data_IF_974793930141
#
_entry.id   IF_974793930141
#
_cell.length_a   1.000
_cell.length_b   1.000
_cell.length_c   1.000
_cell.angle_alpha   90.00
_cell.angle_beta   90.00
_cell.angle_gamma   90.00
#
_symmetry.space_group_name_H-M   'P 1'
#
loop_
_entity.id
_entity.type
_entity.pdbx_description
1 polymer ?
#
# COMPACT_ATOMS: atom_id res chain seq x y z
N UNK A 1 20.07 10.68 5.66
CA UNK A 1 19.09 10.33 4.38
C UNK A 1 17.91 10.90 5.26
N UNK A 2 17.02 11.20 4.43
CA UNK A 2 15.43 11.45 4.79
C UNK A 2 15.13 10.08 4.77
N UNK A 3 14.18 10.03 6.26
CA UNK A 3 14.02 8.85 7.14
C UNK A 3 12.62 8.71 5.86
N UNK A 4 12.59 7.38 5.67
CA UNK A 4 11.03 6.88 4.42
C UNK A 4 10.52 6.68 5.77
N UNK A 5 9.22 7.37 5.14
CA UNK A 5 7.69 7.51 5.87
C UNK A 5 7.08 6.38 5.17
N UNK A 6 6.68 5.48 6.68
CA UNK A 6 5.59 4.40 5.66
C UNK A 6 4.03 4.98 6.72
N UNK A 7 3.54 4.96 5.59
CA UNK A 7 1.64 5.08 6.09
C UNK A 7 0.90 4.13 5.93
N UNK A 8 0.67 3.08 7.13
CA UNK A 8 -0.23 1.87 7.85
C UNK A 8 -1.46 2.56 7.93
N UNK A 9 -2.35 2.04 6.90
CA UNK A 9 -3.82 2.23 7.03
C UNK A 9 -4.76 0.93 7.28
N UNK A 10 -5.30 0.93 8.42
CA UNK A 10 -6.33 -0.40 8.39
C UNK A 10 -7.85 0.06 8.30
N UNK A 11 -8.00 -0.15 7.28
CA UNK A 11 -9.41 -0.47 7.33
C UNK A 11 -10.57 -1.32 6.91
N UNK A 12 -9.46 -2.57 7.44
CA UNK A 12 -10.54 -4.08 7.91
C UNK A 12 -10.92 -4.13 9.18
N UNK A 13 -10.53 -2.99 9.99
CA UNK A 13 -11.19 -3.14 11.42
C UNK A 13 -11.41 -4.10 12.19
N UNK A 14 -10.97 -5.33 12.09
CA UNK A 14 -10.69 -6.25 12.67
C UNK A 14 -9.86 -6.89 13.87
N UNK A 15 -9.73 -7.91 14.44
CA UNK A 15 -8.36 -8.30 15.28
C UNK A 15 -7.61 -8.88 14.46
N UNK A 16 -7.51 -9.89 13.16
CA UNK A 16 -6.82 -10.44 12.18
C UNK A 16 -5.94 -9.27 11.38
N UNK A 17 -6.76 -8.29 10.96
CA UNK A 17 -5.95 -7.08 10.37
C UNK A 17 -4.91 -5.63 11.61
N UNK A 18 -5.69 -6.31 12.82
CA UNK A 18 -4.81 -5.53 13.97
C UNK A 18 -3.25 -5.89 14.23
N UNK A 19 -3.62 -7.69 14.57
CA UNK A 19 -2.16 -8.50 14.10
C UNK A 19 -1.54 -8.12 13.04
N UNK A 20 -1.64 -8.54 12.18
CA UNK A 20 -0.81 -8.28 10.52
C UNK A 20 -0.40 -6.80 10.90
N UNK A 21 -0.97 -5.82 11.55
CA UNK A 21 -0.56 -4.27 11.33
C UNK A 21 0.44 -4.25 12.22
N UNK A 22 -0.14 -4.58 13.40
CA UNK A 22 1.17 -5.01 14.82
C UNK A 22 2.89 -5.60 14.44
N UNK A 23 2.33 -6.42 13.61
CA UNK A 23 3.58 -7.71 13.05
C UNK A 23 4.40 -6.15 12.16
N UNK A 24 3.71 -5.90 11.30
CA UNK A 24 4.38 -4.56 10.16
C UNK A 24 4.65 -3.90 10.72
N UNK A 25 5.00 -3.39 12.45
CA UNK A 25 4.96 -1.97 12.79
C UNK A 25 6.45 -2.57 13.98
N UNK A 26 5.93 -3.94 14.17
CA UNK A 26 7.19 -4.49 14.73
C UNK A 26 8.92 -4.53 14.37
N UNK A 27 8.62 -5.23 12.63
CA UNK A 27 9.50 -5.43 11.78
C UNK A 27 9.84 -4.10 11.40
N UNK A 28 9.20 -3.34 10.94
CA UNK A 28 10.15 -1.61 11.06
C UNK A 28 10.60 -1.21 12.43
N UNK A 29 10.15 -1.42 13.76
CA UNK A 29 10.51 -0.99 14.65
C UNK A 29 12.12 -1.66 14.51
N UNK A 30 12.17 -2.76 14.67
CA UNK A 30 13.27 -3.90 14.48
C UNK A 30 13.86 -3.36 13.55
N UNK A 31 13.80 -2.64 12.50
CA UNK A 31 15.30 -2.74 11.42
C UNK A 31 15.74 -1.44 12.14
N UNK A 32 14.94 -0.02 12.42
CA UNK A 32 15.43 0.88 13.43
C UNK A 32 16.10 0.48 14.74
N UNK A 33 16.16 -0.47 15.26
CA UNK A 33 17.21 -0.66 16.42
C UNK A 33 18.65 -0.85 16.16
N UNK A 34 18.81 -1.32 14.84
CA UNK A 34 20.30 -1.13 14.64
C UNK A 34 20.89 0.22 14.65
N UNK A 35 19.68 1.45 14.51
CA UNK A 35 20.24 2.85 14.02
C UNK A 35 20.42 3.50 15.25
N UNK A 36 21.19 4.38 15.36
CA UNK A 36 21.19 5.68 15.77
C UNK A 36 19.92 6.72 15.77
N UNK A 37 19.47 6.73 14.58
CA UNK A 37 18.40 7.56 14.57
C UNK A 37 17.77 6.79 13.13
N UNK A 38 16.35 6.98 13.52
CA UNK A 38 15.63 6.58 13.32
C UNK A 38 14.94 5.91 11.59
N UNK A 39 15.50 5.43 10.31
CA UNK A 39 15.83 4.81 9.17
C UNK A 39 14.45 4.97 8.49
N UNK A 40 13.38 4.56 9.33
CA UNK A 40 12.04 4.36 8.63
C UNK A 40 11.00 5.11 9.80
N UNK A 41 10.15 5.82 9.65
CA UNK A 41 9.20 6.70 10.15
C UNK A 41 7.38 5.98 10.22
N UNK A 42 7.15 5.49 10.85
CA UNK A 42 5.55 5.32 10.60
C UNK A 42 4.54 6.05 10.41
N UNK A 43 3.83 6.19 10.04
CA UNK A 43 2.53 6.81 10.86
C UNK A 43 0.93 5.74 10.67
N UNK A 44 0.68 5.21 11.26
CA UNK A 44 -0.28 4.18 11.61
C UNK A 44 -1.91 4.53 11.88
N UNK A 45 -2.69 4.73 10.97
CA UNK A 45 -4.09 5.34 11.07
C UNK A 45 -5.39 3.73 10.71
N UNK A 46 -6.07 3.59 11.90
CA UNK A 46 -6.99 2.89 12.34
C UNK A 46 -8.64 3.88 12.64
N UNK A 47 -8.66 4.08 11.43
CA UNK A 47 -10.16 5.01 11.77
C UNK A 47 -11.48 4.84 10.80
N UNK A 48 -12.51 5.06 11.50
CA UNK A 48 -13.78 4.87 10.80
C UNK A 48 -14.48 6.32 10.08
N UNK A 49 -13.79 7.61 10.68
CA UNK A 49 -13.74 8.86 10.18
C UNK A 49 -13.93 8.82 8.80
N UNK A 50 -14.55 8.69 7.78
CA UNK A 50 -14.13 9.45 6.40
C UNK A 50 -12.89 10.23 5.94
N UNK A 51 -13.01 11.28 6.64
CA UNK A 51 -12.42 12.35 6.48
C UNK A 51 -10.56 12.47 6.94
N UNK A 52 -10.39 11.71 8.21
CA UNK A 52 -9.39 11.15 8.87
C UNK A 52 -9.17 9.76 7.58
N UNK A 53 -9.76 9.16 7.08
CA UNK A 53 -9.15 7.78 6.13
C UNK A 53 -8.63 8.24 4.74
N UNK A 54 -9.57 9.34 4.10
CA UNK A 54 -9.54 9.88 3.04
C UNK A 54 -7.85 10.37 3.30
N UNK A 55 -8.13 11.12 4.12
CA UNK A 55 -6.42 12.22 4.87
C UNK A 55 -4.78 11.42 4.67
N UNK A 56 -5.52 10.24 5.01
CA UNK A 56 -4.04 9.19 5.88
C UNK A 56 -4.18 8.63 3.82
N UNK A 57 -5.18 8.19 3.44
CA UNK A 57 -4.60 7.38 2.12
C UNK A 57 -4.18 8.64 1.11
N UNK A 58 -3.75 9.75 1.26
CA UNK A 58 -3.41 10.76 0.67
C UNK A 58 -1.91 11.90 1.50
N UNK A 59 -2.08 11.12 2.46
CA UNK A 59 -0.26 12.16 3.08
C UNK A 59 0.39 11.06 2.36
N UNK A 60 1.19 12.03 1.90
CA UNK A 60 2.94 11.77 1.33
C UNK A 60 3.40 10.57 2.05
N UNK A 61 4.30 10.17 1.50
CA UNK A 61 4.74 8.35 2.13
C UNK A 61 5.44 8.35 1.15
N UNK A 62 6.29 7.31 1.76
CA UNK A 62 7.84 6.22 0.53
C UNK A 62 6.75 4.98 0.04
N UNK A 63 5.80 4.57 1.00
CA UNK A 63 5.10 3.64 1.25
C UNK A 63 3.53 3.92 1.89
N UNK A 64 2.59 3.81 1.33
CA UNK A 64 1.44 3.60 1.59
C UNK A 64 0.94 2.02 1.38
N UNK A 65 0.79 1.75 2.82
CA UNK A 65 0.30 0.54 2.73
C UNK A 65 -1.42 0.20 3.32
N UNK A 66 -2.19 -0.34 2.91
CA UNK A 66 -3.87 -0.03 2.95
C UNK A 66 -4.00 -1.53 2.88
N UNK A 67 -4.60 -2.33 4.76
CA UNK A 67 -4.95 -3.01 4.69
C UNK A 67 -6.27 -3.47 4.82
N UNK A 68 -7.25 -3.95 4.07
CA UNK A 68 -8.72 -4.15 4.34
C UNK A 68 -9.43 -5.21 3.29
N UNK A 69 -10.89 -5.44 3.63
CA UNK A 69 -10.99 -6.35 2.55
C UNK A 69 -11.47 -5.85 1.27
N UNK A 70 -10.72 -6.66 -0.17
CA UNK A 70 -10.49 -6.23 -1.45
C UNK A 70 -12.14 -6.41 -1.86
N UNK A 71 -12.98 -5.50 -2.28
CA UNK A 71 -14.15 -5.74 -3.26
C UNK A 71 -14.04 -6.07 -4.58
N UNK A 72 -14.81 -6.83 -5.38
CA UNK A 72 -15.18 -7.35 -6.55
C UNK A 72 -16.28 -6.60 -7.35
N UNK A 73 -17.38 -5.41 -6.84
CA UNK A 73 -17.91 -5.26 -7.39
C UNK A 73 -17.53 -4.38 -8.32
N UNK A 74 -18.44 -3.46 -8.93
CA UNK A 74 -18.29 -2.43 -9.65
C UNK A 74 -17.55 -1.73 -9.81
N UNK A 75 -17.46 -0.85 -8.35
CA UNK A 75 -16.47 0.18 -7.72
C UNK A 75 -15.27 -0.45 -6.64
N UNK A 76 -14.60 -0.60 -7.46
CA UNK A 76 -13.73 -1.37 -6.40
C UNK A 76 -13.56 -0.22 -5.15
N UNK A 77 -13.29 -1.16 -3.83
CA UNK A 77 -13.47 -0.11 -2.25
C UNK A 77 -12.83 -1.11 -1.72
N UNK A 78 -11.86 -0.75 -0.88
CA UNK A 78 -11.63 -1.16 0.61
C UNK A 78 -12.21 -0.75 1.42
N UNK A 79 -13.30 -2.36 1.90
CA UNK A 79 -14.35 -2.51 3.50
C UNK A 79 -13.81 -2.91 4.72
N UNK A 80 -14.47 -2.56 5.78
CA UNK A 80 -14.22 -3.12 6.96
C UNK A 80 -15.12 -4.53 6.89
N UNK A 81 -14.02 -5.23 7.48
CA UNK A 81 -14.81 -6.82 7.74
C UNK A 81 -16.39 -6.72 8.44
N UNK A 82 -16.91 -5.38 9.18
CA UNK A 82 -18.55 -5.39 9.50
C UNK A 82 -19.30 -4.87 8.45
N UNK A 83 -18.76 -4.09 7.55
CA UNK A 83 -19.37 -3.39 6.21
C UNK A 83 -19.95 -2.08 6.65
N UNK A 84 -19.16 -1.56 7.77
CA UNK A 84 -19.49 -0.53 8.39
C UNK A 84 -18.65 0.96 7.73
N UNK A 85 -17.37 0.18 7.20
CA UNK A 85 -16.51 1.67 6.76
C UNK A 85 -16.44 0.80 5.25
N UNK A 86 -16.53 1.72 4.43
CA UNK A 86 -16.18 1.81 2.57
C UNK A 86 -15.43 2.79 2.23
N UNK A 87 -14.27 2.72 1.97
CA UNK A 87 -14.09 3.34 0.60
C UNK A 87 -13.76 2.82 -0.80
N UNK A 88 -14.06 3.63 -1.15
CA UNK A 88 -14.28 3.45 -2.97
C UNK A 88 -12.87 3.90 -3.54
N UNK A 89 -12.35 3.63 -4.86
CA UNK A 89 -11.79 4.54 -5.53
C UNK A 89 -12.45 5.49 -6.01
N UNK A 90 -13.61 5.39 -6.19
CA UNK A 90 -14.10 6.38 -7.08
C UNK A 90 -14.79 8.06 -6.15
N UNK A 91 -14.85 7.61 -5.01
CA UNK A 91 -14.60 8.53 -4.19
C UNK A 91 -13.52 9.03 -3.96
N UNK A 92 -12.37 8.37 -3.70
CA UNK A 92 -11.06 8.94 -3.75
C UNK A 92 -10.66 9.60 -4.49
N UNK A 93 -10.96 9.11 -5.66
CA UNK A 93 -10.46 9.90 -6.77
C UNK A 93 -10.87 11.54 -7.05
N UNK A 94 -12.66 11.32 -6.59
CA UNK A 94 -13.70 12.35 -6.53
C UNK A 94 -12.43 13.58 -5.83
N UNK A 95 -12.14 12.93 -4.18
CA UNK A 95 -11.75 14.07 -3.34
C UNK A 95 -10.66 14.65 -3.85
N UNK A 96 -9.68 13.83 -4.45
CA UNK A 96 -8.40 14.53 -5.21
C UNK A 96 -8.71 15.45 -6.11
N UNK A 97 -9.70 15.06 -6.91
CA UNK A 97 -10.59 16.15 -8.42
C UNK A 97 -10.60 17.74 -6.89
N UNK A 98 -11.43 17.30 -6.18
CA UNK A 98 -11.84 18.63 -5.23
C UNK A 98 -10.80 19.67 -4.27
N UNK A 99 -9.84 18.48 -3.79
CA UNK A 99 -8.46 19.01 -3.12
C UNK A 99 -7.55 19.03 -3.67
N UNK A 100 -6.84 18.09 -4.83
CA UNK A 100 -5.63 18.45 -5.62
C UNK A 100 -4.75 17.73 -4.49
N UNK A 101 -4.95 16.79 -3.67
CA UNK A 101 -4.36 15.84 -3.22
C UNK A 101 -5.19 14.52 -3.09
N UNK A 102 -4.26 13.94 -4.00
CA UNK A 102 -4.16 12.25 -4.56
C UNK A 102 -2.79 11.83 -3.74
N UNK A 103 -3.33 10.44 -4.17
CA UNK A 103 -2.07 9.39 -3.52
C UNK A 103 -0.58 9.75 -4.11
N UNK A 104 0.44 10.40 -2.94
CA UNK A 104 1.62 11.10 -2.81
C UNK A 104 2.80 10.01 -2.21
N UNK A 105 2.79 8.68 -3.19
CA UNK A 105 3.58 7.99 -2.40
C UNK A 105 4.32 6.88 -3.56
N UNK A 106 5.59 6.69 -3.76
CA UNK A 106 6.29 5.70 -4.71
C UNK A 106 5.55 4.55 -4.73
N UNK A 107 4.94 3.82 -3.19
CA UNK A 107 4.58 2.37 -3.17
C UNK A 107 3.08 2.41 -2.65
N UNK A 108 2.09 1.51 -2.96
CA UNK A 108 0.76 1.45 -2.67
C UNK A 108 0.49 -0.18 -2.57
N UNK A 109 0.65 -0.66 -1.10
CA UNK A 109 0.11 -1.80 -0.94
C UNK A 109 -0.95 -2.11 -0.81
N UNK A 110 -2.14 -2.46 -1.38
CA UNK A 110 -3.04 -2.77 -1.20
C UNK A 110 -3.59 -4.45 -0.78
N UNK A 111 -3.27 -4.70 0.37
CA UNK A 111 -3.52 -5.39 1.28
C UNK A 111 -5.00 -5.96 1.56
N UNK A 112 -5.43 -6.40 0.60
CA UNK A 112 -6.57 -7.35 0.38
C UNK A 112 -6.60 -8.67 -0.52
N UNK A 113 -8.31 -9.24 -0.44
CA UNK A 113 -8.43 -9.96 -1.92
C UNK A 113 -8.43 -9.10 -3.17
N UNK A 114 -7.90 -10.11 -4.04
CA UNK A 114 -8.00 -9.59 -5.54
C UNK A 114 -7.44 -8.14 -5.74
N UNK A 115 -7.36 -7.03 -4.40
CA UNK A 115 -6.98 -5.93 -4.77
C UNK A 115 -5.66 -5.57 -6.42
N UNK A 116 -4.81 -7.26 -7.04
CA UNK A 116 -4.20 -7.12 -8.06
C UNK A 116 -4.55 -6.95 -9.34
N UNK A 117 -6.35 -7.05 -9.35
CA UNK A 117 -6.53 -7.42 -10.70
C UNK A 117 -6.81 -5.92 -11.86
N UNK A 118 -6.79 -6.14 -13.05
CA UNK A 118 -6.67 -4.84 -13.85
C UNK A 118 -8.19 -4.14 -13.43
N UNK A 119 -9.21 -4.48 -13.44
CA UNK A 119 -10.28 -2.89 -12.65
C UNK A 119 -9.66 -2.41 -11.60
N UNK A 120 -9.05 -2.71 -10.10
CA UNK A 120 -8.26 -1.82 -9.33
C UNK A 120 -7.24 -0.98 -9.64
N UNK A 121 -6.47 -1.92 -10.46
CA UNK A 121 -5.11 -1.09 -11.32
C UNK A 121 -5.90 0.18 -11.78
N UNK A 122 -6.94 0.11 -12.76
CA UNK A 122 -7.47 1.30 -13.37
C UNK A 122 -8.10 2.10 -12.63
N UNK A 123 -8.99 1.68 -11.94
CA UNK A 123 -9.74 2.44 -10.49
C UNK A 123 -8.71 3.54 -9.75
N UNK A 124 -7.41 3.02 -9.32
CA UNK A 124 -6.36 3.62 -8.33
C UNK A 124 -5.58 4.50 -9.43
N UNK A 125 -5.09 4.17 -10.73
CA UNK A 125 -4.98 5.64 -11.55
C UNK A 125 -5.34 6.92 -11.55
N UNK A 126 -6.64 7.06 -10.91
CA UNK A 126 -7.67 8.21 -11.26
C UNK A 126 -7.22 8.82 -9.88
N UNK A 127 -6.98 8.24 -9.05
CA UNK A 127 -6.02 8.43 -7.38
C UNK A 127 -4.56 9.25 -7.55
N UNK A 128 -4.20 8.93 -8.78
CA UNK A 128 -2.23 9.28 -7.87
C UNK A 128 -1.88 10.22 -8.74
N UNK A 129 -0.77 11.32 -7.80
CA UNK A 129 0.07 12.02 -8.18
C UNK A 129 1.08 11.74 -9.25
N UNK A 130 2.16 10.66 -9.09
CA UNK A 130 3.18 10.32 -9.65
C UNK A 130 2.79 9.14 -9.89
N UNK A 131 3.72 8.40 -10.65
CA UNK A 131 4.20 7.00 -11.20
C UNK A 131 4.67 5.83 -10.07
N UNK A 132 3.94 5.16 -9.68
CA UNK A 132 3.65 4.36 -8.84
C UNK A 132 4.05 2.54 -9.06
N UNK A 133 4.71 2.06 -7.78
CA UNK A 133 4.77 0.30 -7.77
C UNK A 133 3.53 0.29 -7.16
N UNK A 134 2.47 -0.12 -7.45
CA UNK A 134 0.88 -0.91 -7.45
C UNK A 134 1.24 -2.37 -7.10
N UNK A 135 0.99 -2.52 -5.54
CA UNK A 135 0.98 -4.21 -5.19
C UNK A 135 0.08 -4.67 -4.50
N UNK A 136 -1.05 -5.70 -5.32
CA UNK A 136 -2.14 -5.94 -4.79
C UNK A 136 -2.07 -7.37 -4.84
N UNK A 137 -2.85 -8.33 -4.46
CA UNK A 137 -3.05 -9.36 -4.87
C UNK A 137 -3.82 -10.36 -5.86
N UNK A 138 -3.60 -11.54 -6.43
CA UNK A 138 -4.44 -11.99 -7.37
C UNK A 138 -5.39 -12.94 -7.19
N UNK A 139 -5.32 -13.29 -5.62
CA UNK A 139 -6.35 -14.70 -5.24
C UNK A 139 -6.74 -13.72 -3.63
N UNK A 140 -7.63 -14.59 -2.93
CA UNK A 140 -7.74 -14.55 -1.90
C UNK A 140 -6.86 -14.83 -0.96
N UNK A 141 -6.38 -14.20 0.12
CA UNK A 141 -5.36 -14.45 1.05
C UNK A 141 -5.75 -14.48 2.40
N UNK A 142 -4.88 -14.96 3.05
CA UNK A 142 -4.84 -15.10 4.98
C UNK A 142 -3.55 -13.72 5.76
N UNK A 143 -3.58 -13.92 6.58
CA UNK A 143 -2.74 -12.90 7.33
C UNK A 143 -1.66 -13.89 7.17
N UNK A 144 -1.29 -14.77 7.16
CA UNK A 144 0.08 -15.79 6.67
C UNK A 144 0.41 -15.27 5.41
N UNK A 145 0.25 -15.03 4.50
CA UNK A 145 0.80 -15.14 3.18
C UNK A 145 0.90 -13.09 3.29
N UNK A 146 0.50 -12.57 3.59
CA UNK A 146 0.42 -10.89 4.27
C UNK A 146 1.84 -11.05 4.65
N UNK A 147 1.81 -11.45 5.98
CA UNK A 147 2.87 -11.57 6.83
C UNK A 147 4.38 -11.73 6.32
N UNK A 148 4.25 -13.39 5.62
CA UNK A 148 5.38 -13.24 4.44
C UNK A 148 6.02 -12.39 3.57
N UNK A 149 5.01 -11.84 3.42
CA UNK A 149 5.70 -10.61 1.85
C UNK A 149 5.92 -9.90 2.50
N UNK A 150 4.80 -9.21 3.53
CA UNK A 150 5.79 -7.76 4.07
C UNK A 150 6.75 -7.86 4.67
N UNK A 151 6.72 -9.02 5.25
CA UNK A 151 8.18 -8.75 5.83
C UNK A 151 9.18 -9.01 5.15
N UNK A 152 9.19 -9.62 4.27
CA UNK A 152 10.18 -9.98 3.44
C UNK A 152 10.44 -8.29 2.06
N UNK A 153 9.17 -7.90 2.08
CA UNK A 153 9.50 -6.63 1.05
C UNK A 153 9.88 -5.53 1.92
N UNK A 154 9.84 -5.08 3.26
CA UNK A 154 10.27 -4.19 4.14
C UNK A 154 11.55 -4.42 4.04
N UNK A 155 12.31 -5.84 4.49
CA UNK A 155 13.57 -6.40 4.77
C UNK A 155 14.55 -5.75 3.01
N UNK A 156 13.66 -5.87 2.12
CA UNK A 156 14.45 -5.82 0.69
C UNK A 156 14.45 -4.12 0.48
N UNK A 157 13.04 -3.66 0.86
CA UNK A 157 12.99 -2.39 0.48
C UNK A 157 14.48 -1.04 1.03
N UNK A 158 14.16 -1.70 2.83
CA UNK A 158 15.39 -0.76 3.12
C UNK A 158 16.93 -1.16 3.03
N UNK A 159 17.33 -2.03 2.74
CA UNK A 159 18.41 -2.38 2.15
C UNK A 159 18.41 -1.95 1.00
N UNK A 160 17.83 -1.68 0.27
CA UNK A 160 18.29 -0.51 -0.99
C UNK A 160 18.13 0.73 -0.69
N UNK A 161 19.70 1.06 -0.84
CA UNK A 161 19.91 2.48 0.07
C UNK A 161 19.64 3.61 -1.85
N UNK A 162 18.68 3.38 -2.63
CA UNK A 162 18.65 4.03 -3.92
C UNK A 162 19.61 4.30 -4.68
N UNK A 163 20.05 3.36 -5.12
CA UNK A 163 20.97 3.69 -6.41
C UNK A 163 20.74 4.65 -7.70
N UNK A 164 20.26 6.07 -7.10
CA UNK A 164 19.95 6.49 -8.53
C UNK A 164 18.24 6.47 -8.81
N UNK A 165 17.57 4.98 -8.34
CA UNK A 165 16.10 4.52 -8.48
C UNK A 165 15.24 5.68 -7.89
N UNK A 166 14.46 5.45 -8.77
CA UNK A 166 13.16 6.50 -8.41
C UNK A 166 12.28 5.84 -7.42
N UNK A 167 11.32 6.31 -6.61
CA UNK A 167 10.66 5.32 -5.24
C UNK A 167 10.08 4.37 -5.83
N UNK A 168 9.49 4.56 -6.72
CA UNK A 168 8.54 3.45 -7.59
C UNK A 168 9.56 2.24 -7.51
N UNK A 169 10.50 2.11 -8.56
CA UNK A 169 11.74 1.78 -8.46
C UNK A 169 12.31 1.06 -8.08
N UNK A 170 12.23 1.26 -6.35
CA UNK A 170 13.35 0.77 -5.49
C UNK A 170 11.73 -0.01 -4.95
N UNK A 171 10.67 0.27 -5.39
CA UNK A 171 9.11 -0.45 -4.46
C UNK A 171 9.10 -1.73 -5.21
N UNK A 172 9.68 -1.48 -6.80
CA UNK A 172 9.36 -2.80 -7.81
C UNK A 172 10.46 -3.90 -7.47
N UNK A 173 11.57 -3.32 -7.20
CA UNK A 173 12.97 -4.38 -6.95
C UNK A 173 12.69 -5.19 -5.53
N UNK A 174 12.15 -4.22 -4.11
CA UNK A 174 11.70 -4.89 -3.18
C UNK A 174 10.64 -5.54 -3.04
N UNK A 175 9.41 -5.43 -4.43
CA UNK A 175 8.15 -6.49 -4.11
C UNK A 175 8.88 -7.63 -5.19
N UNK A 176 9.78 -7.60 -6.12
CA UNK A 176 10.10 -9.11 -6.79
C UNK A 176 11.66 -9.77 -6.06
N UNK A 177 11.85 -9.18 -5.33
CA UNK A 177 12.63 -9.96 -4.02
C UNK A 177 11.50 -10.80 -2.87
N UNK A 178 10.85 -9.88 -2.54
CA UNK A 178 9.76 -10.20 -1.54
C UNK A 178 8.79 -11.55 -2.16
N UNK A 179 8.78 -11.60 -3.50
CA UNK A 179 8.22 -12.56 -4.41
C UNK A 179 8.94 -14.27 -3.58
N UNK A 180 9.92 -13.74 -4.61
CA UNK A 180 11.32 -14.60 -4.63
C UNK A 180 11.66 -15.55 -3.81
N UNK A 181 11.35 -14.54 -2.28
CA UNK A 181 11.53 -15.10 -0.60
C UNK A 181 10.31 -16.30 -0.62
N UNK A 182 8.89 -15.33 -0.76
CA UNK A 182 7.99 -15.97 0.05
C UNK A 182 7.89 -17.55 -0.62
N UNK A 183 8.10 -17.28 -2.42
CA UNK A 183 8.40 -18.95 -2.87
C UNK A 183 8.91 -20.12 -2.74
N UNK A 184 10.72 -18.86 -2.34
CA UNK A 184 11.26 -20.07 -1.40
C UNK A 184 10.94 -20.90 -0.10
N UNK A 185 10.50 -19.75 0.70
CA UNK A 185 9.88 -20.34 2.01
C UNK A 185 8.96 -21.48 2.24
N UNK A 186 8.35 -21.13 1.07
CA UNK A 186 6.34 -21.69 1.18
C UNK A 186 6.66 -22.55 0.00
N UNK A 187 7.66 -22.53 -0.61
CA UNK A 187 7.16 -23.62 -2.02
C UNK A 187 5.50 -23.82 -2.67
N UNK A 188 4.88 -22.50 -2.90
CA UNK A 188 4.02 -22.17 -3.55
C UNK A 188 4.28 -20.67 -4.15
N UNK A 189 3.26 -20.25 -4.83
CA UNK A 189 3.29 -18.98 -5.48
C UNK A 189 2.83 -17.74 -5.22
N UNK A 190 3.70 -16.48 -4.92
CA UNK A 190 3.13 -15.97 -4.17
C UNK A 190 1.66 -14.86 -5.21
N UNK A 191 0.95 -14.75 -3.88
CA UNK A 191 -0.33 -14.53 -4.43
C UNK A 191 -0.16 -12.68 -4.86
N UNK A 192 0.79 -12.31 -4.26
CA UNK A 192 1.14 -10.61 -4.39
C UNK A 192 1.87 -10.29 -5.92
N UNK A 193 1.10 -9.20 -6.89
CA UNK A 193 1.36 -9.09 -7.88
C UNK A 193 2.20 -7.51 -8.01
N UNK A 194 3.18 -6.80 -8.00
CA UNK A 194 3.43 -5.22 -8.48
C UNK A 194 3.11 -5.50 -9.55
N UNK A 195 2.68 -4.04 -10.04
CA UNK A 195 2.69 -3.36 -11.44
C UNK A 195 2.83 -2.37 -11.23
N UNK A 196 3.65 -1.26 -12.29
CA UNK A 196 4.37 0.00 -12.81
C UNK A 196 2.69 0.42 -13.01
N UNK A 197 2.18 1.82 -12.49
CA UNK A 197 1.43 2.46 -12.67
C UNK A 197 1.79 3.82 -12.89
N UNK A 198 1.13 4.33 -14.03
CA UNK A 198 0.87 5.80 -13.83
C UNK A 198 -0.66 6.86 -13.74
N UNK A 199 0.11 7.74 -13.53
CA UNK A 199 -1.67 8.93 -13.35
C UNK A 199 -2.43 8.42 -14.21
N UNK A 200 -3.69 8.48 -14.27
CA UNK A 200 -4.53 8.47 -15.20
C UNK A 200 -4.46 9.91 -16.32
N UNK A 201 -5.40 9.89 -17.20
CA UNK A 201 -5.33 11.43 -17.60
C UNK A 201 -6.04 11.99 -17.17
N UNK A 202 -7.38 11.74 -15.97
CA UNK A 202 -7.92 12.27 -15.51
C UNK A 202 -6.94 13.26 -14.28
N UNK A 203 -6.31 12.41 -13.47
CA UNK A 203 -5.61 12.41 -12.30
C UNK A 203 -4.43 13.77 -12.82
N UNK A 204 -3.99 13.33 -13.84
CA UNK A 204 -3.18 14.47 -14.05
C UNK A 204 -3.42 15.82 -15.38
N UNK A 205 -4.91 15.83 -15.37
CA UNK A 205 -5.34 17.12 -15.64
C UNK A 205 -5.89 17.84 -14.22
N UNK A 206 -5.71 17.23 -13.51
CA UNK A 206 -6.17 17.91 -12.00
C UNK A 206 -4.84 18.48 -11.29
N UNK A 207 -3.97 17.49 -11.62
CA UNK A 207 -2.29 18.39 -11.02
C UNK A 207 -1.83 19.51 -11.91
N UNK A 208 -2.36 19.82 -13.28
CA UNK A 208 -2.03 21.41 -13.72
C UNK A 208 -3.20 22.32 -14.60
N UNK A 209 -3.96 21.84 -13.41
CA UNK A 209 -5.29 22.94 -13.57
C UNK A 209 -5.00 24.07 -12.62
#
# INVERSE_FOLDING_TARGET
>A
MKNRLITLVDLGLDSSFDASMTFVQGITGNINAGWNRPVIDVNFIRSRDHETAFSALTTPSSVLHVMAHGDHSEEPSFLSTDGQTQVSLRSLADWFLDRQWGIASGVVIADGCKTGIGKWQRAIRDCLQDDITYIGTSTVIGWYEATVFCSAFYGALVRNRGLGRTPAEQGWDAANRAIRAYETLTDQRCPYKPVLLTPSRQALRSLTG
#
